data_IF_096432913545
#
_entry.id   IF_096432913545
#
_cell.length_a   1.000
_cell.length_b   1.000
_cell.length_c   1.000
_cell.angle_alpha   90.00
_cell.angle_beta   90.00
_cell.angle_gamma   90.00
#
_symmetry.space_group_name_H-M   'P 1'
#
loop_
_entity.id
_entity.type
_entity.pdbx_description
1 polymer ?
#
# COMPACT_ATOMS: atom_id res chain seq x y z
N UNK A 1 -0.90 22.70 -16.27
CA UNK A 1 -0.66 22.66 -14.63
C UNK A 1 -0.36 24.15 -14.14
N UNK A 2 -0.94 24.81 -13.02
CA UNK A 2 -0.40 25.93 -12.77
C UNK A 2 0.09 26.04 -11.39
N UNK A 3 -1.34 25.66 -10.61
CA UNK A 3 -0.92 25.74 -9.54
C UNK A 3 -1.39 23.93 -8.36
N UNK A 4 -1.14 23.59 -7.86
CA UNK A 4 -1.29 22.57 -6.89
C UNK A 4 -1.30 22.72 -5.43
N UNK A 5 -2.11 22.70 -4.45
CA UNK A 5 -2.38 22.99 -3.31
C UNK A 5 -2.74 22.25 -2.57
N UNK A 6 -2.23 21.30 -1.59
CA UNK A 6 -2.36 20.36 -0.58
C UNK A 6 -3.10 20.97 0.93
N UNK A 7 -4.21 20.71 1.18
CA UNK A 7 -4.59 21.39 2.02
C UNK A 7 -5.23 20.33 3.38
N UNK A 8 -4.35 18.99 3.38
CA UNK A 8 -4.55 18.07 4.26
C UNK A 8 -4.75 18.40 5.60
N UNK A 9 -4.10 19.26 6.12
CA UNK A 9 -4.07 19.84 7.79
C UNK A 9 -5.21 21.11 7.60
N UNK A 10 -6.00 21.28 6.87
CA UNK A 10 -6.77 22.44 7.16
C UNK A 10 -8.07 21.77 7.01
N UNK A 11 -9.01 22.48 8.11
CA UNK A 11 -9.98 21.91 8.53
C UNK A 11 -11.09 23.18 6.93
N UNK A 12 -11.07 22.34 5.83
CA UNK A 12 -11.85 22.89 4.38
C UNK A 12 -13.20 22.97 4.28
N UNK A 13 -13.97 22.01 5.20
CA UNK A 13 -15.43 21.72 5.35
C UNK A 13 -15.81 22.17 6.54
N UNK A 14 -17.23 22.40 6.63
CA UNK A 14 -18.39 23.02 7.73
C UNK A 14 -17.91 21.69 9.22
N UNK A 15 -18.29 20.55 8.28
CA UNK A 15 -18.04 19.62 9.27
C UNK A 15 -17.04 18.39 9.13
N UNK A 16 -16.96 18.01 10.18
CA UNK A 16 -15.94 16.29 10.15
C UNK A 16 -15.91 15.85 9.52
N UNK A 17 -15.25 16.04 7.99
CA UNK A 17 -15.13 15.10 7.03
C UNK A 17 -13.69 14.47 6.76
N UNK A 18 -13.73 12.77 6.45
CA UNK A 18 -12.19 12.33 6.36
C UNK A 18 -12.00 12.58 5.51
N UNK A 19 -11.39 14.15 4.56
CA UNK A 19 -11.02 14.25 3.26
C UNK A 19 -9.56 14.43 2.54
N UNK A 20 -8.71 15.12 2.06
CA UNK A 20 -7.90 14.93 1.46
C UNK A 20 -7.74 16.15 0.76
N UNK A 21 -8.54 17.49 0.91
CA UNK A 21 -8.82 18.30 -0.04
C UNK A 21 -7.26 18.85 -0.34
N UNK A 22 -7.80 19.39 -1.75
CA UNK A 22 -6.65 19.79 -2.50
C UNK A 22 -7.44 21.05 -3.82
N UNK A 23 -6.58 22.21 -3.70
CA UNK A 23 -6.97 22.97 -5.30
C UNK A 23 -6.05 22.91 -6.17
N UNK A 24 -6.36 22.18 -7.44
CA UNK A 24 -5.43 21.94 -8.34
C UNK A 24 -6.35 23.21 -10.21
N UNK A 25 -5.21 23.69 -10.34
CA UNK A 25 -5.79 25.02 -11.48
C UNK A 25 -5.09 24.41 -12.68
N UNK A 26 -5.43 24.35 -13.74
CA UNK A 26 -5.39 23.64 -14.84
C UNK A 26 -5.36 24.80 -15.92
N UNK A 27 -4.54 25.41 -16.80
CA UNK A 27 -4.97 26.12 -17.74
C UNK A 27 -4.14 25.42 -19.28
N UNK A 28 -4.87 26.26 -20.39
CA UNK A 28 -4.66 25.61 -21.93
C UNK A 28 -3.51 26.79 -22.65
N UNK A 29 -2.24 26.32 -21.71
CA UNK A 29 -0.96 26.99 -21.94
C UNK A 29 -0.35 25.93 -21.89
N UNK A 30 1.25 26.26 -23.05
CA UNK A 30 2.36 24.99 -22.55
C UNK A 30 2.67 25.37 -21.25
N UNK A 31 3.12 23.77 -20.90
CA UNK A 31 3.66 23.40 -19.77
C UNK A 31 5.10 24.02 -19.62
N UNK A 32 4.99 24.57 -18.66
CA UNK A 32 6.67 25.12 -18.13
C UNK A 32 6.76 24.94 -16.80
N UNK A 33 6.31 25.81 -16.11
CA UNK A 33 6.46 25.97 -14.62
C UNK A 33 4.98 25.36 -14.00
N UNK A 34 4.92 25.46 -12.61
CA UNK A 34 4.47 24.50 -11.68
C UNK A 34 4.52 25.25 -9.82
N UNK A 35 3.46 25.76 -9.30
CA UNK A 35 3.73 25.67 -8.03
C UNK A 35 3.21 24.83 -7.15
N UNK A 36 3.47 24.21 -6.57
CA UNK A 36 3.16 23.60 -5.69
C UNK A 36 3.20 23.96 -4.05
N UNK A 37 2.03 23.89 -3.08
CA UNK A 37 1.98 24.21 -1.97
C UNK A 37 1.40 23.28 -1.06
N UNK A 38 1.84 23.98 -0.04
CA UNK A 38 0.94 22.84 1.14
C UNK A 38 0.46 23.49 2.67
N UNK A 39 -0.66 23.84 2.82
CA UNK A 39 -1.46 24.45 3.20
C UNK A 39 -2.03 23.72 4.61
N UNK A 40 -1.77 24.57 5.66
CA UNK A 40 -2.28 23.89 6.96
C UNK A 40 -3.06 24.69 7.60
N UNK A 41 -4.08 24.32 9.03
CA UNK A 41 -4.99 25.41 9.87
C UNK A 41 -4.33 26.46 10.36
N UNK A 42 -2.97 26.95 10.41
CA UNK A 42 -2.12 27.92 10.95
C UNK A 42 -2.42 29.11 9.36
N UNK A 43 -3.08 28.60 8.29
CA UNK A 43 -3.60 28.86 7.26
C UNK A 43 -4.85 29.91 6.97
N UNK A 44 -5.36 29.50 8.32
CA UNK A 44 -6.27 30.54 8.35
C UNK A 44 -6.87 31.90 9.38
N UNK A 45 -5.41 31.83 9.73
CA UNK A 45 -4.83 33.21 10.59
C UNK A 45 -4.25 34.70 9.13
N UNK A 46 -4.64 33.81 8.02
CA UNK A 46 -4.05 34.98 6.83
C UNK A 46 -5.05 34.92 5.85
N UNK A 47 -5.32 36.35 5.99
CA UNK A 47 -6.89 36.48 4.63
C UNK A 47 -6.62 35.62 3.27
N UNK A 48 -7.89 35.16 2.81
CA UNK A 48 -6.87 34.49 1.81
C UNK A 48 -6.79 35.33 0.53
N UNK A 49 -6.69 36.76 0.11
CA UNK A 49 -6.16 37.57 -0.71
C UNK A 49 -3.93 37.30 -0.32
N UNK A 50 -4.02 37.24 0.96
CA UNK A 50 -2.60 37.49 1.27
C UNK A 50 -1.93 36.08 0.51
N UNK A 51 -2.75 34.94 0.77
CA UNK A 51 -2.00 34.01 0.55
C UNK A 51 -1.44 33.85 -1.05
N UNK A 52 -3.04 33.94 -1.90
CA UNK A 52 -3.50 33.99 -3.60
C UNK A 52 -2.04 35.17 -4.28
N UNK A 53 -1.69 36.37 -3.46
CA UNK A 53 -0.79 36.88 -3.85
C UNK A 53 0.52 36.41 -3.67
N UNK A 54 0.53 35.70 -2.39
CA UNK A 54 2.08 34.69 -2.08
C UNK A 54 2.56 33.93 -3.26
N UNK A 55 1.58 33.20 -3.80
CA UNK A 55 1.21 32.08 -5.00
C UNK A 55 1.69 32.77 -6.05
N UNK A 56 1.15 33.95 -6.44
CA UNK A 56 1.14 34.46 -7.84
C UNK A 56 2.69 35.04 -7.77
N UNK A 57 3.25 35.76 -6.67
CA UNK A 57 4.50 35.95 -7.22
C UNK A 57 5.42 35.10 -6.58
N UNK A 58 5.50 34.50 -6.46
CA UNK A 58 6.10 33.16 -6.47
C UNK A 58 6.06 32.71 -8.00
N UNK A 59 4.93 32.19 -8.52
CA UNK A 59 4.98 31.96 -10.02
C UNK A 59 5.59 32.77 -11.15
N UNK A 60 5.24 34.31 -10.53
CA UNK A 60 5.96 35.60 -11.69
C UNK A 60 7.84 35.55 -11.11
N UNK A 61 7.89 35.67 -10.14
CA UNK A 61 9.14 35.93 -9.97
C UNK A 61 10.50 35.34 -10.35
N UNK A 62 11.10 35.52 -10.58
CA UNK A 62 12.43 34.75 -11.48
C UNK A 62 13.71 34.50 -10.14
N UNK A 63 13.46 34.88 -8.73
CA UNK A 63 14.59 34.80 -7.91
C UNK A 63 13.92 34.22 -7.26
N UNK A 64 12.57 34.27 -6.65
CA UNK A 64 12.34 33.64 -5.43
C UNK A 64 11.71 32.31 -5.79
N UNK A 65 12.17 30.65 -5.47
CA UNK A 65 11.73 29.46 -5.49
C UNK A 65 11.12 29.07 -4.66
N UNK A 66 10.97 29.41 -3.32
CA UNK A 66 10.51 28.57 -2.09
C UNK A 66 9.73 29.98 -1.17
N UNK A 67 8.70 29.73 -0.43
CA UNK A 67 8.19 29.95 0.54
C UNK A 67 7.93 29.08 1.94
N UNK A 68 8.31 29.43 2.71
CA UNK A 68 8.17 28.83 4.23
C UNK A 68 7.78 30.39 5.39
N UNK A 69 6.37 30.11 5.65
CA UNK A 69 5.31 30.79 6.66
C UNK A 69 4.82 30.02 7.42
N UNK A 70 4.24 30.64 8.87
CA UNK A 70 2.95 29.80 9.46
C UNK A 70 2.20 29.02 8.56
N UNK A 71 1.73 28.35 8.37
CA UNK A 71 0.68 27.75 7.68
C UNK A 71 0.97 27.11 6.41
N UNK A 72 1.83 27.91 5.58
CA UNK A 72 2.00 28.40 4.28
C UNK A 72 3.52 27.42 3.89
N UNK A 73 3.55 26.13 3.01
CA UNK A 73 4.89 25.99 2.45
C UNK A 73 4.71 26.03 0.93
N UNK A 74 5.39 26.83 0.09
CA UNK A 74 5.47 26.47 -1.32
C UNK A 74 6.75 26.61 -1.88
N UNK A 75 7.05 25.61 -3.24
CA UNK A 75 7.67 26.17 -4.13
C UNK A 75 7.56 26.24 -5.72
N UNK A 76 8.75 26.61 -6.35
CA UNK A 76 7.76 26.55 -8.17
C UNK A 76 9.08 25.61 -8.71
N UNK A 77 8.25 24.69 -9.34
CA UNK A 77 8.55 23.26 -10.00
C UNK A 77 9.24 23.93 -11.43
N UNK A 78 10.01 23.89 -12.20
CA UNK A 78 10.41 23.79 -13.42
C UNK A 78 10.57 22.55 -13.73
N UNK A 79 10.51 20.97 -13.22
CA UNK A 79 10.08 19.92 -14.13
C UNK A 79 8.85 19.55 -14.08
N UNK A 80 8.31 19.44 -15.35
CA UNK A 80 7.19 18.78 -15.64
C UNK A 80 7.07 16.97 -15.26
N UNK A 81 5.88 16.41 -14.51
CA UNK A 81 6.23 15.15 -14.55
C UNK A 81 6.30 14.48 -15.67
N UNK A 82 7.20 13.00 -15.80
CA UNK A 82 6.90 12.66 -16.67
C UNK A 82 5.55 11.87 -17.62
N UNK A 83 5.19 11.41 -18.41
CA UNK A 83 3.84 11.11 -18.44
C UNK A 83 3.82 9.62 -18.58
N UNK A 84 2.75 9.33 -17.92
CA UNK A 84 2.65 7.74 -17.21
C UNK A 84 3.26 7.44 -16.06
N UNK A 85 3.81 8.27 -15.36
CA UNK A 85 4.61 8.29 -14.05
C UNK A 85 3.93 8.70 -12.97
N UNK A 86 2.97 8.45 -11.80
CA UNK A 86 2.92 9.11 -10.65
C UNK A 86 3.54 10.08 -10.64
N UNK A 87 2.94 11.02 -9.87
CA UNK A 87 3.87 12.39 -9.24
C UNK A 87 3.53 12.59 -7.89
N UNK A 88 5.11 12.46 -8.02
CA UNK A 88 5.11 13.04 -6.66
C UNK A 88 5.47 14.23 -5.85
N UNK A 89 4.50 14.49 -5.18
CA UNK A 89 4.35 15.73 -4.80
C UNK A 89 4.67 15.70 -3.31
N UNK A 90 6.02 16.43 -3.22
CA UNK A 90 7.01 16.09 -1.95
C UNK A 90 7.94 17.53 -2.55
N UNK A 91 8.56 18.02 -1.52
CA UNK A 91 9.23 19.12 -1.46
C UNK A 91 10.85 18.68 -1.86
N UNK A 92 11.17 19.77 -2.87
CA UNK A 92 12.18 19.65 -3.62
C UNK A 92 13.43 18.60 -3.22
N UNK A 93 14.06 19.32 -1.70
CA UNK A 93 15.03 18.51 -1.10
C UNK A 93 14.63 16.59 -0.89
N UNK A 94 13.28 16.60 -0.66
CA UNK A 94 12.77 15.15 -0.73
C UNK A 94 12.95 14.76 -2.31
N UNK A 95 12.43 15.14 -3.17
CA UNK A 95 12.87 14.84 -4.50
C UNK A 95 13.70 14.87 -4.52
N UNK A 96 14.84 15.32 -4.62
CA UNK A 96 15.93 14.71 -5.03
C UNK A 96 16.48 13.70 -4.38
N UNK A 97 16.45 13.48 -3.07
CA UNK A 97 17.00 12.41 -2.75
C UNK A 97 15.87 11.12 -3.11
N UNK A 98 14.90 11.11 -3.63
CA UNK A 98 13.82 10.49 -4.28
C UNK A 98 14.65 10.27 -5.55
N UNK A 99 15.00 11.07 -6.34
CA UNK A 99 15.67 10.50 -7.53
C UNK A 99 16.92 10.15 -7.98
N UNK A 100 17.79 10.48 -6.45
CA UNK A 100 19.05 9.96 -6.32
C UNK A 100 19.24 8.46 -5.98
N UNK A 101 17.61 7.97 -4.85
CA UNK A 101 17.61 6.48 -5.13
C UNK A 101 17.25 5.77 -5.71
N UNK A 102 16.21 6.23 -6.69
CA UNK A 102 15.64 5.67 -8.14
C UNK A 102 16.77 5.52 -9.33
N UNK A 103 17.65 6.73 -9.14
CA UNK A 103 18.74 6.39 -9.73
C UNK A 103 19.96 5.39 -9.55
N UNK A 104 20.32 5.29 -8.60
CA UNK A 104 20.99 4.31 -7.88
C UNK A 104 20.81 3.22 -7.55
N UNK A 105 19.51 2.66 -7.60
CA UNK A 105 18.91 1.22 -6.89
C UNK A 105 17.82 0.86 -7.74
N UNK A 106 17.98 -0.21 -8.14
CA UNK A 106 17.02 -0.68 -8.65
C UNK A 106 15.93 -1.28 -7.65
N UNK A 107 14.65 -1.60 -8.49
CA UNK A 107 13.30 -1.32 -7.59
C UNK A 107 13.11 -2.88 -7.31
N UNK A 108 12.39 -2.36 -6.02
CA UNK A 108 11.96 -4.08 -5.19
C UNK A 108 12.40 -5.81 -5.83
N UNK A 109 11.19 -5.46 -7.08
CA UNK A 109 10.92 -6.42 -7.99
C UNK A 109 12.38 -6.89 -8.71
N UNK A 110 12.77 -5.90 -9.45
CA UNK A 110 14.29 -6.25 -10.02
C UNK A 110 15.38 -7.00 -8.89
N UNK A 111 15.14 -6.76 -7.62
CA UNK A 111 15.92 -7.75 -6.96
C UNK A 111 15.79 -8.98 -6.43
N UNK A 112 15.28 -9.35 -7.25
CA UNK A 112 14.50 -10.71 -7.30
C UNK A 112 12.95 -10.56 -6.10
N UNK A 113 12.48 -9.51 -5.47
CA UNK A 113 11.30 -9.93 -4.89
C UNK A 113 9.80 -9.79 -5.39
N UNK A 114 9.12 -10.39 -4.90
CA UNK A 114 7.59 -10.65 -5.48
C UNK A 114 6.87 -9.44 -4.50
N UNK A 115 6.04 -8.64 -4.96
CA UNK A 115 5.15 -7.88 -4.24
C UNK A 115 3.29 -8.30 -4.41
N UNK A 116 2.90 -9.22 -3.90
CA UNK A 116 1.07 -9.24 -4.25
C UNK A 116 0.33 -9.01 -2.90
N UNK A 117 -0.60 -9.36 -3.70
CA UNK A 117 -2.06 -8.91 -2.66
C UNK A 117 -2.82 -9.92 -2.28
N UNK A 118 -3.31 -9.50 -0.94
CA UNK A 118 -4.02 -11.28 -0.65
C UNK A 118 -5.21 -11.53 -1.01
N UNK A 119 -6.02 -12.37 -1.04
CA UNK A 119 -7.06 -12.71 -1.76
C UNK A 119 -8.49 -12.10 -1.33
N UNK A 120 -8.99 -11.09 -2.21
CA UNK A 120 -10.35 -10.54 -1.75
C UNK A 120 -11.81 -11.44 -2.18
N UNK A 121 -12.14 -12.50 -1.11
CA UNK A 121 -13.42 -13.08 -1.07
C UNK A 121 -14.19 -12.22 -1.39
N UNK A 122 -14.65 -10.65 -1.22
CA UNK A 122 -15.71 -10.31 -2.22
C UNK A 122 -16.84 -10.65 -1.47
N UNK A 123 -16.84 -11.59 -0.70
CA UNK A 123 -17.99 -12.08 0.50
C UNK A 123 -17.58 -12.70 1.94
N UNK A 124 -16.86 -11.81 2.15
CA UNK A 124 -16.00 -12.62 3.30
C UNK A 124 -16.98 -13.59 5.06
N UNK A 125 -18.22 -12.99 4.77
CA UNK A 125 -19.04 -13.72 5.90
C UNK A 125 -19.50 -14.96 5.39
N UNK A 126 -19.13 -15.43 4.12
CA UNK A 126 -19.35 -16.66 3.47
C UNK A 126 -18.17 -17.17 3.19
N UNK A 127 -16.56 -16.61 2.76
CA UNK A 127 -15.76 -17.42 2.36
C UNK A 127 -14.79 -17.69 4.14
N UNK A 128 -14.88 -16.74 4.96
CA UNK A 128 -14.21 -16.93 6.12
C UNK A 128 -14.90 -17.56 7.47
N UNK A 129 -14.49 -18.50 8.09
CA UNK A 129 -14.53 -19.18 9.08
C UNK A 129 -13.72 -19.59 9.96
N UNK A 130 -14.60 -19.38 11.37
CA UNK A 130 -13.52 -20.58 12.15
C UNK A 130 -14.28 -21.71 12.41
N UNK A 131 -14.83 -22.10 12.29
CA UNK A 131 -15.62 -22.97 12.22
C UNK A 131 -15.01 -24.38 11.08
N UNK A 132 -13.88 -25.28 11.81
CA UNK A 132 -13.25 -26.33 11.28
C UNK A 132 -13.70 -27.62 10.33
N UNK A 133 -15.15 -27.76 11.16
CA UNK A 133 -16.36 -28.28 10.79
C UNK A 133 -16.62 -27.89 9.53
N UNK A 134 -17.42 -26.48 9.33
CA UNK A 134 -18.27 -26.15 7.95
C UNK A 134 -17.95 -27.12 6.97
N UNK A 135 -16.95 -27.47 6.17
CA UNK A 135 -16.27 -28.08 5.35
C UNK A 135 -15.18 -29.09 5.22
N UNK A 136 -15.03 -29.89 3.98
CA UNK A 136 -14.23 -30.92 3.93
C UNK A 136 -12.83 -30.06 4.26
N UNK A 137 -12.07 -30.72 5.32
CA UNK A 137 -11.03 -29.81 6.03
C UNK A 137 -9.73 -29.91 5.00
N UNK A 138 -9.46 -30.57 3.38
CA UNK A 138 -8.71 -29.62 2.47
C UNK A 138 -9.15 -28.67 1.82
N UNK A 139 -10.63 -28.28 1.76
CA UNK A 139 -11.16 -27.24 1.49
C UNK A 139 -11.08 -26.15 2.49
N UNK A 140 -10.75 -25.80 3.65
CA UNK A 140 -10.09 -24.83 4.85
C UNK A 140 -8.65 -24.70 4.63
N UNK A 141 -8.27 -23.51 3.84
CA UNK A 141 -7.05 -22.90 3.98
C UNK A 141 -6.79 -21.60 5.21
N UNK A 142 -5.52 -21.79 5.82
CA UNK A 142 -5.30 -20.61 6.75
C UNK A 142 -5.43 -19.68 6.44
N UNK A 143 -6.17 -18.59 7.16
CA UNK A 143 -6.25 -17.44 6.70
C UNK A 143 -5.34 -16.18 7.53
N UNK A 144 -4.55 -15.31 7.41
CA UNK A 144 -4.23 -14.39 8.47
C UNK A 144 -4.29 -12.95 8.01
N UNK A 145 -5.50 -12.63 8.75
CA UNK A 145 -5.69 -10.76 8.71
C UNK A 145 -4.89 -9.82 9.82
N UNK A 146 -4.86 -8.62 8.93
CA UNK A 146 -4.50 -7.56 10.00
C UNK A 146 -4.51 -7.76 11.64
N UNK A 147 -5.31 -7.86 12.14
CA UNK A 147 -5.24 -8.58 13.20
C UNK A 147 -4.52 -9.64 13.76
N UNK A 148 -4.38 -10.31 13.19
CA UNK A 148 -3.37 -11.24 13.34
C UNK A 148 -1.60 -10.96 13.58
N UNK A 149 -1.24 -10.13 12.79
CA UNK A 149 -0.18 -9.50 13.18
C UNK A 149 0.07 -8.33 13.92
N UNK A 150 -0.73 -7.86 14.53
CA UNK A 150 -0.85 -6.29 15.19
C UNK A 150 0.67 -6.20 16.41
N UNK A 151 1.29 -7.76 17.04
CA UNK A 151 2.15 -7.15 17.67
C UNK A 151 3.57 -7.04 17.14
N UNK A 152 3.63 -7.37 15.75
CA UNK A 152 4.87 -7.81 15.20
C UNK A 152 4.93 -9.21 14.92
N UNK A 153 4.23 -9.65 15.34
CA UNK A 153 5.16 -11.75 14.93
C UNK A 153 3.24 -12.00 14.57
N UNK A 154 3.29 -12.70 13.58
CA UNK A 154 2.18 -13.82 13.31
C UNK A 154 1.38 -14.77 14.67
N UNK A 155 0.17 -14.31 15.30
CA UNK A 155 -0.33 -15.13 16.09
C UNK A 155 -1.76 -15.13 15.44
N UNK A 156 -2.03 -16.43 14.06
CA UNK A 156 -2.65 -16.73 13.50
C UNK A 156 -4.65 -16.98 14.54
N UNK A 157 -5.15 -15.96 14.39
CA UNK A 157 -6.58 -16.51 14.56
C UNK A 157 -7.43 -17.37 14.70
N UNK A 158 -6.81 -18.51 14.24
CA UNK A 158 -7.47 -19.78 13.60
C UNK A 158 -8.62 -19.80 12.28
N UNK A 159 -8.57 -18.22 11.77
CA UNK A 159 -9.42 -18.18 10.27
C UNK A 159 -9.03 -18.62 9.60
N UNK A 160 -9.90 -19.32 8.73
CA UNK A 160 -10.13 -19.99 7.17
C UNK A 160 -10.91 -19.33 6.48
N UNK A 161 -9.94 -19.55 5.36
CA UNK A 161 -10.94 -19.46 4.06
C UNK A 161 -11.16 -20.66 3.52
N UNK A 162 -12.85 -20.56 3.05
CA UNK A 162 -13.24 -21.73 2.18
C UNK A 162 -13.23 -21.60 0.85
N UNK A 163 -12.10 -22.97 0.50
CA UNK A 163 -11.05 -22.71 -0.72
C UNK A 163 -11.60 -23.19 -1.82
N UNK A 164 -12.61 -22.75 -2.89
CA UNK A 164 -13.05 -23.59 -3.72
C UNK A 164 -11.50 -23.96 -5.12
N UNK A 165 -10.81 -24.02 -4.43
CA UNK A 165 -9.28 -24.27 -5.63
C UNK A 165 -8.49 -25.09 -5.14
N UNK A 166 -8.06 -26.02 -5.87
CA UNK A 166 -7.48 -27.10 -6.12
C UNK A 166 -6.15 -26.81 -6.91
N UNK A 167 -4.71 -27.46 -6.55
CA UNK A 167 -3.99 -26.65 -7.54
C UNK A 167 -4.03 -26.60 -9.12
N UNK A 168 -5.06 -27.43 -9.83
CA UNK A 168 -5.21 -27.47 -11.40
C UNK A 168 -6.39 -26.68 -11.69
N UNK A 169 -7.20 -25.71 -10.72
CA UNK A 169 -8.37 -25.19 -11.14
C UNK A 169 -9.39 -25.13 -10.15
N UNK A 170 -10.98 -24.73 -10.17
CA UNK A 170 -11.93 -24.94 -9.06
C UNK A 170 -11.93 -26.84 -9.08
N UNK A 171 -12.31 -27.05 -7.57
CA UNK A 171 -13.03 -28.19 -7.34
C UNK A 171 -14.53 -28.69 -8.21
N UNK A 172 -14.93 -29.77 -8.47
CA UNK A 172 -15.63 -29.99 -8.75
C UNK A 172 -17.20 -30.49 -7.33
N UNK A 173 -17.51 -29.50 -7.43
CA UNK A 173 -18.49 -29.92 -6.38
C UNK A 173 -19.10 -30.61 -5.92
N UNK A 174 -19.15 -31.93 -6.89
CA UNK A 174 -20.08 -33.09 -6.26
C UNK A 174 -18.83 -34.41 -5.31
N UNK A 175 -17.90 -33.43 -5.73
CA UNK A 175 -16.64 -33.98 -5.00
C UNK A 175 -16.38 -33.73 -3.21
N UNK A 176 -17.07 -32.87 -2.83
CA UNK A 176 -17.03 -32.02 -2.01
C UNK A 176 -18.46 -31.58 -1.70
N UNK A 177 -19.12 -32.63 -1.42
CA UNK A 177 -20.57 -32.89 -0.58
C UNK A 177 -21.25 -31.36 0.55
N UNK A 178 -20.21 -31.26 1.35
CA UNK A 178 -20.29 -30.57 2.78
C UNK A 178 -20.06 -29.25 1.88
N UNK A 179 -19.04 -28.58 1.00
CA UNK A 179 -18.68 -27.61 0.37
C UNK A 179 -19.96 -26.94 -0.53
N UNK A 180 -20.50 -28.01 -1.17
CA UNK A 180 -21.58 -27.95 -2.45
C UNK A 180 -22.60 -27.45 -1.43
N UNK A 181 -23.15 -27.60 -0.44
CA UNK A 181 -24.38 -28.04 -0.05
C UNK A 181 -23.96 -26.48 1.07
N UNK A 182 -22.88 -25.87 1.35
CA UNK A 182 -22.60 -24.69 1.97
C UNK A 182 -22.53 -23.46 0.96
N UNK A 183 -21.94 -23.71 -0.34
CA UNK A 183 -22.33 -22.93 -1.42
C UNK A 183 -23.53 -22.66 -1.82
N UNK A 184 -24.41 -23.65 -2.27
CA UNK A 184 -25.83 -23.95 -2.67
C UNK A 184 -26.31 -23.04 -1.66
N UNK A 185 -26.44 -23.52 -0.39
CA UNK A 185 -27.24 -22.37 0.78
C UNK A 185 -27.04 -20.61 0.95
N UNK A 186 -25.77 -20.61 0.59
CA UNK A 186 -25.56 -19.59 0.07
C UNK A 186 -25.49 -18.75 -1.66
N UNK A 187 -26.29 -19.28 -2.15
CA UNK A 187 -25.91 -19.11 -3.80
C UNK A 187 -26.57 -17.53 -3.75
N UNK A 188 -27.43 -17.39 -3.11
CA UNK A 188 -28.50 -15.87 -3.53
C UNK A 188 -27.35 -14.79 -3.42
N UNK A 189 -26.59 -15.11 -2.18
CA UNK A 189 -25.63 -14.04 -2.06
C UNK A 189 -24.60 -14.01 -3.00
N UNK A 190 -23.98 -14.91 -3.16
CA UNK A 190 -22.48 -14.89 -3.90
C UNK A 190 -22.50 -14.68 -5.28
N UNK A 191 -23.77 -15.17 -6.23
CA UNK A 191 -24.55 -14.34 -7.57
C UNK A 191 -24.77 -13.12 -7.68
N UNK A 192 -24.34 -12.04 -6.30
CA UNK A 192 -24.33 -10.39 -6.03
C UNK A 192 -22.94 -9.98 -6.43
N UNK A 193 -22.20 -10.98 -6.40
CA UNK A 193 -20.68 -10.51 -6.51
C UNK A 193 -20.19 -10.14 -7.99
N UNK A 194 -19.65 -9.59 -8.40
CA UNK A 194 -19.25 -8.71 -9.64
C UNK A 194 -18.40 -10.40 -10.54
N UNK A 195 -17.44 -11.02 -9.75
CA UNK A 195 -17.41 -12.18 -10.28
C UNK A 195 -18.33 -12.88 -10.57
N UNK A 196 -19.10 -13.32 -10.06
CA UNK A 196 -19.94 -14.16 -10.70
C UNK A 196 -20.84 -13.62 -11.40
N UNK A 197 -21.76 -12.42 -11.08
CA UNK A 197 -22.02 -11.87 -12.31
C UNK A 197 -21.95 -12.46 -14.12
N UNK A 198 -19.95 -11.97 -14.36
CA UNK A 198 -19.62 -12.38 -15.26
C UNK A 198 -19.10 -13.78 -15.95
N UNK A 199 -19.51 -14.43 -14.68
CA UNK A 199 -18.62 -16.23 -14.85
C UNK A 199 -19.73 -16.77 -13.96
N UNK A 200 -21.32 -17.58 -14.55
CA UNK A 200 -22.48 -17.80 -14.07
C UNK A 200 -22.37 -19.66 -13.40
N UNK A 201 -21.22 -19.85 -14.37
CA UNK A 201 -20.94 -21.92 -14.12
C UNK A 201 -19.96 -21.79 -12.84
N UNK A 202 -19.22 -20.56 -12.79
CA UNK A 202 -17.95 -20.50 -11.31
C UNK A 202 -18.04 -19.63 -10.46
N UNK A 203 -19.60 -19.57 -9.70
CA UNK A 203 -19.90 -18.27 -9.50
C UNK A 203 -19.92 -18.20 -8.37
N UNK A 204 -18.88 -19.58 -7.21
CA UNK A 204 -18.60 -19.63 -6.56
C UNK A 204 -16.73 -19.25 -5.96
N UNK A 205 -16.70 -19.38 -7.10
CA UNK A 205 -15.00 -18.90 -7.36
C UNK A 205 -14.48 -17.81 -6.21
N UNK A 206 -13.25 -17.76 -5.90
CA UNK A 206 -12.27 -16.62 -5.77
C UNK A 206 -11.50 -16.90 -6.22
N UNK A 207 -10.15 -15.53 -6.23
CA UNK A 207 -9.13 -15.90 -6.46
C UNK A 207 -7.61 -16.31 -5.87
N UNK A 208 -7.10 -17.54 -5.88
CA UNK A 208 -6.25 -17.94 -5.00
C UNK A 208 -5.37 -18.72 -5.58
N UNK A 209 -4.11 -18.49 -5.12
CA UNK A 209 -2.76 -18.81 -5.31
C UNK A 209 -2.18 -19.70 -4.81
N UNK A 210 -2.13 -21.50 -4.62
CA UNK A 210 -2.39 -22.38 -3.70
C UNK A 210 -0.14 -22.55 -2.91
N UNK A 211 0.26 -21.88 -4.32
CA UNK A 211 1.51 -22.17 -4.49
C UNK A 211 2.30 -21.04 -2.80
N UNK A 212 1.44 -20.11 -2.77
CA UNK A 212 1.39 -19.11 -1.79
C UNK A 212 1.50 -19.82 -0.57
N UNK A 213 0.66 -20.47 -0.17
CA UNK A 213 0.68 -20.99 1.19
C UNK A 213 2.04 -21.46 1.98
N UNK A 214 3.01 -22.57 0.94
CA UNK A 214 4.19 -23.10 1.56
C UNK A 214 5.07 -22.13 1.66
N UNK A 215 5.16 -20.87 0.86
CA UNK A 215 6.11 -19.81 0.67
C UNK A 215 6.25 -19.27 2.13
N UNK A 216 7.34 -19.02 2.54
CA UNK A 216 7.70 -17.90 3.71
C UNK A 216 7.46 -16.41 3.03
N UNK A 217 7.08 -15.64 3.43
CA UNK A 217 6.74 -13.99 2.97
C UNK A 217 6.34 -13.12 4.30
N UNK A 218 6.95 -11.73 4.01
CA UNK A 218 6.29 -11.32 4.71
C UNK A 218 4.92 -10.30 4.04
N UNK A 219 3.97 -9.67 5.67
CA UNK A 219 2.50 -9.49 5.41
C UNK A 219 3.00 -8.18 6.14
N UNK A 220 2.16 -7.22 5.18
CA UNK A 220 2.28 -5.90 5.16
C UNK A 220 0.68 -5.24 4.91
N UNK A 221 0.19 -4.32 6.20
CA UNK A 221 -1.25 -3.95 6.46
C UNK A 221 -1.33 -3.23 5.60
N UNK A 222 -2.62 -3.12 4.87
CA UNK A 222 -3.03 -2.33 3.55
C UNK A 222 -3.13 -0.65 4.11
N UNK A 223 -3.19 -0.45 5.75
CA UNK A 223 -3.45 1.45 6.00
C UNK A 223 -2.84 1.25 7.21
N UNK A 224 -1.88 1.65 7.67
CA UNK A 224 -1.09 1.86 9.05
C UNK A 224 0.11 3.08 8.46
N UNK A 225 0.19 3.63 9.96
CA UNK A 225 1.02 4.88 10.36
C UNK A 225 2.65 4.94 9.41
N UNK A 226 3.15 3.74 9.71
CA UNK A 226 4.57 3.30 9.17
C UNK A 226 4.22 2.04 8.56
N UNK A 227 5.35 1.53 7.19
CA UNK A 227 5.17 0.12 6.86
C UNK A 227 5.06 -0.85 8.24
N UNK A 228 5.08 -1.92 8.12
CA UNK A 228 4.83 -2.59 9.45
C UNK A 228 4.70 -4.33 9.04
N UNK A 229 6.05 -4.69 8.58
CA UNK A 229 6.44 -5.93 8.07
C UNK A 229 6.70 -7.31 8.98
N UNK A 230 5.52 -7.92 8.87
CA UNK A 230 5.15 -9.15 9.25
C UNK A 230 5.30 -10.23 9.01
N UNK A 231 6.60 -11.71 9.25
CA UNK A 231 6.87 -12.68 9.08
C UNK A 231 6.39 -13.47 9.67
N UNK A 232 5.77 -14.46 7.85
CA UNK A 232 5.17 -15.81 7.73
C UNK A 232 6.15 -17.03 7.65
N UNK A 233 5.99 -17.96 7.97
CA UNK A 233 7.26 -19.32 7.66
C UNK A 233 6.69 -19.81 6.62
N UNK A 234 5.22 -19.67 5.70
CA UNK A 234 4.47 -20.53 4.85
C UNK A 234 3.38 -21.34 5.46
N UNK A 235 2.79 -20.57 7.01
CA UNK A 235 1.90 -21.15 7.34
C UNK A 235 0.67 -20.50 7.46
N UNK A 236 -0.11 -19.25 6.47
CA UNK A 236 -0.93 -19.20 6.38
C UNK A 236 -1.08 -18.40 4.89
N UNK A 237 -1.98 -18.29 4.47
CA UNK A 237 -2.81 -17.30 3.24
C UNK A 237 -3.16 -15.71 3.40
N UNK A 238 -2.65 -15.19 2.84
CA UNK A 238 -2.78 -13.20 3.04
C UNK A 238 -4.28 -13.14 2.85
N UNK A 239 -5.21 -12.34 3.53
CA UNK A 239 -6.21 -12.23 3.34
C UNK A 239 -6.25 -10.42 2.45
N UNK A 240 -7.17 -10.10 1.91
CA UNK A 240 -6.66 -8.50 0.57
C UNK A 240 -6.08 -7.05 1.46
N UNK A 241 -6.62 -7.28 2.72
CA UNK A 241 -6.13 -6.11 3.94
C UNK A 241 -4.75 -6.26 3.78
N UNK A 242 -3.86 -7.55 3.68
CA UNK A 242 -2.51 -8.14 3.59
C UNK A 242 -1.76 -7.87 2.32
N UNK A 243 -0.96 -6.71 2.02
CA UNK A 243 0.01 -7.35 0.95
C UNK A 243 1.06 -8.13 1.49
N UNK A 244 1.86 -9.06 0.47
CA UNK A 244 2.93 -9.69 0.54
C UNK A 244 3.76 -9.60 -0.11
N UNK A 245 4.74 -9.97 0.45
CA UNK A 245 6.34 -10.20 0.36
C UNK A 245 6.94 -10.85 0.12
N UNK A 246 7.44 -11.55 -1.17
CA UNK A 246 8.27 -12.73 -1.07
C UNK A 246 9.59 -12.86 -1.81
N UNK A 247 10.87 -14.01 -1.62
CA UNK A 247 11.53 -13.64 -2.47
C UNK A 247 12.38 -15.27 -2.36
N UNK A 248 13.17 -15.57 -3.27
CA UNK A 248 14.23 -17.08 -3.57
C UNK A 248 15.41 -15.91 -3.25
N UNK A 249 15.80 -14.80 -3.26
CA UNK A 249 17.35 -13.99 -3.44
C UNK A 249 17.26 -13.62 -1.55
N UNK A 250 16.40 -13.12 -1.32
CA UNK A 250 16.15 -12.45 -0.28
C UNK A 250 16.56 -13.40 1.29
N UNK A 251 16.93 -12.91 2.03
CA UNK A 251 16.60 -13.25 3.51
C UNK A 251 15.49 -12.37 3.95
N UNK A 252 14.31 -12.60 4.43
CA UNK A 252 13.21 -11.42 4.42
C UNK A 252 13.37 -10.91 5.61
N UNK A 253 14.23 -11.33 6.88
CA UNK A 253 14.06 -10.48 7.75
C UNK A 253 15.30 -9.59 7.61
N UNK A 254 16.15 -9.28 6.75
CA UNK A 254 16.95 -8.61 6.70
C UNK A 254 16.34 -7.79 5.14
N UNK A 255 15.21 -8.20 4.48
CA UNK A 255 14.55 -7.21 3.35
C UNK A 255 13.49 -6.69 4.49
N UNK A 256 12.89 -7.32 5.56
CA UNK A 256 11.84 -6.63 6.69
C UNK A 256 12.04 -5.62 7.14
N UNK A 257 13.43 -5.61 7.71
CA UNK A 257 14.51 -4.91 8.28
C UNK A 257 14.30 -3.47 7.36
N UNK A 258 14.86 -3.19 5.91
CA UNK A 258 14.96 -2.07 5.20
C UNK A 258 13.41 -1.40 5.32
N UNK A 259 12.45 -2.60 4.79
CA UNK A 259 11.35 -2.00 4.50
C UNK A 259 10.28 -1.77 5.47
N UNK A 260 10.50 -1.56 7.11
CA UNK A 260 10.18 -1.13 7.72
C UNK A 260 10.82 0.25 8.42
N UNK A 261 12.52 1.15 7.89
CA UNK A 261 13.06 1.53 7.77
C UNK A 261 12.73 3.39 7.68
N UNK A 262 13.04 4.02 7.92
CA UNK A 262 13.07 5.78 7.54
C UNK A 262 13.02 5.29 5.99
N UNK A 263 13.80 4.70 5.49
CA UNK A 263 13.86 4.91 4.04
C UNK A 263 12.22 3.92 3.52
N UNK A 264 11.78 2.95 3.75
CA UNK A 264 11.12 1.93 3.36
C UNK A 264 9.67 2.71 3.65
N UNK A 265 9.47 3.77 4.49
CA UNK A 265 8.92 4.80 4.45
C UNK A 265 8.88 6.21 3.43
N UNK A 266 10.02 6.73 3.25
CA UNK A 266 10.31 7.73 2.71
C UNK A 266 9.73 7.21 1.18
N UNK A 267 9.94 6.13 0.58
CA UNK A 267 9.15 6.03 -0.58
C UNK A 267 7.75 5.95 -0.79
N UNK A 268 7.12 5.01 0.42
CA UNK A 268 5.80 5.50 0.63
C UNK A 268 4.92 6.53 0.86
N UNK A 269 5.49 7.14 1.41
CA UNK A 269 5.36 8.82 1.91
C UNK A 269 5.45 9.62 0.55
N UNK A 270 5.87 9.18 -0.50
CA UNK A 270 6.71 10.01 -1.61
C UNK A 270 5.65 10.21 -2.63
N UNK A 271 5.13 8.73 -2.83
CA UNK A 271 3.80 8.58 -3.52
C UNK A 271 2.32 7.84 -3.43
N UNK A 272 2.32 8.35 -1.85
CA UNK A 272 1.32 7.82 -1.24
C UNK A 272 0.44 8.55 -0.64
N UNK A 273 -0.45 9.18 -0.17
CA UNK A 273 -1.20 10.35 0.33
C UNK A 273 -1.28 9.71 1.25
N UNK A 274 -1.02 10.63 2.62
CA UNK A 274 -1.34 11.12 3.81
C UNK A 274 -2.84 10.91 4.50
N UNK A 275 -3.46 9.69 4.91
CA UNK A 275 -5.04 9.60 5.37
C UNK A 275 -4.79 10.46 6.48
N UNK A 276 -6.40 10.62 6.79
CA UNK A 276 -6.51 11.38 8.10
C UNK A 276 -5.94 10.52 9.37
N UNK A 277 -5.20 11.57 10.45
CA UNK A 277 -4.50 11.02 11.37
C UNK A 277 -3.04 10.09 11.27
N UNK A 278 -2.47 10.62 10.00
CA UNK A 278 -1.09 10.19 9.98
C UNK A 278 -1.03 8.89 9.35
N UNK A 279 -1.87 8.07 8.77
CA UNK A 279 -2.14 6.96 8.42
C UNK A 279 -1.41 7.15 6.72
N UNK A 280 -0.69 5.98 6.03
CA UNK A 280 -0.41 5.98 4.62
C UNK A 280 -1.22 4.36 4.54
N UNK A 281 -1.46 3.87 2.85
CA UNK A 281 -2.24 3.14 2.17
C UNK A 281 -1.21 2.78 1.61
N UNK A 282 -0.87 1.33 2.28
CA UNK A 282 0.65 0.69 1.24
C UNK A 282 0.37 0.32 0.23
N UNK A 283 -0.44 0.60 -0.61
CA UNK A 283 -1.21 0.09 -1.58
C UNK A 283 0.37 -0.74 -2.52
N UNK A 284 0.23 -2.05 -2.91
CA UNK A 284 1.12 -2.63 -3.70
C UNK A 284 2.23 -2.17 -4.85
N UNK A 285 1.40 -1.04 -5.58
CA UNK A 285 1.92 -0.70 -6.70
C UNK A 285 3.05 0.54 -6.02
N UNK A 286 2.42 0.94 -4.66
CA UNK A 286 3.53 2.38 -4.06
C UNK A 286 5.33 1.53 -3.42
N UNK A 287 4.56 0.01 -2.99
CA UNK A 287 5.43 -1.01 -2.44
C UNK A 287 6.68 -1.27 -3.35
N UNK A 288 6.22 -1.51 -4.58
CA UNK A 288 6.76 -1.95 -6.09
C UNK A 288 7.98 -0.49 -6.42
N UNK A 289 8.02 0.60 -5.99
CA UNK A 289 8.49 1.45 -6.36
C UNK A 289 9.78 1.75 -5.03
N UNK A 290 9.72 1.03 -3.62
CA UNK A 290 10.97 1.02 -3.17
C UNK A 290 11.55 0.56 -3.79
N UNK A 291 12.95 1.11 -3.50
CA UNK A 291 14.46 1.15 -4.62
C UNK A 291 15.18 0.08 -3.05
N UNK A 292 15.99 -0.92 -3.93
CA UNK A 292 16.74 -1.52 -2.66
C UNK A 292 18.27 -1.63 -3.15
N UNK A 293 19.26 -1.71 -2.73
CA UNK A 293 20.78 -2.22 -2.58
C UNK A 293 20.35 -3.87 -3.33
N UNK A 294 20.76 -4.56 -4.04
CA UNK A 294 21.31 -6.09 -4.29
C UNK A 294 21.26 -6.46 -3.32
N UNK A 295 21.01 -7.41 -2.83
CA UNK A 295 21.17 -8.03 -1.37
C UNK A 295 22.60 -8.51 -1.22
N UNK A 296 23.11 -9.33 -2.80
CA UNK A 296 24.64 -9.48 -2.51
C UNK A 296 25.74 -8.35 -2.76
N UNK A 297 25.35 -7.26 -2.32
CA UNK A 297 26.10 -6.05 -2.30
C UNK A 297 25.70 -5.87 -0.36
N UNK A 298 25.50 -6.52 0.32
CA UNK A 298 24.68 -6.00 1.68
C UNK A 298 26.50 -7.45 2.07
N UNK A 299 27.36 -6.47 3.33
CA UNK A 299 28.00 -7.14 3.88
C UNK A 299 27.58 -8.67 4.80
N UNK A 300 28.36 -9.11 5.26
CA UNK A 300 27.51 -10.19 6.50
C UNK A 300 27.33 -9.48 7.84
N UNK A 301 28.16 -8.78 8.45
CA UNK A 301 27.73 -7.57 9.28
C UNK A 301 26.77 -7.01 8.99
N UNK A 302 26.16 -6.30 8.10
CA UNK A 302 25.08 -5.54 7.74
C UNK A 302 23.70 -6.42 7.66
N UNK A 303 24.14 -7.75 7.38
CA UNK A 303 22.85 -8.84 7.03
C UNK A 303 22.48 -9.16 8.37
N UNK A 304 23.60 -9.25 9.22
CA UNK A 304 23.34 -9.52 10.67
C UNK A 304 22.36 -8.70 11.60
N UNK A 305 22.98 -7.30 11.14
CA UNK A 305 22.86 -6.35 12.14
C UNK A 305 20.34 -5.61 11.47
N UNK A 306 20.41 -5.99 10.53
CA UNK A 306 19.18 -5.68 10.19
C UNK A 306 18.55 -6.90 10.66
N UNK A 307 18.92 -8.33 10.21
CA UNK A 307 17.79 -9.62 10.93
C UNK A 307 17.77 -8.91 12.32
N UNK A 308 18.56 -8.63 13.08
CA UNK A 308 18.87 -8.48 14.88
C UNK A 308 17.90 -7.66 14.90
N UNK A 309 18.13 -6.25 13.90
CA UNK A 309 17.34 -4.93 14.36
C UNK A 309 15.64 -5.86 13.78
N UNK A 310 15.49 -5.90 12.87
CA UNK A 310 14.24 -6.58 12.40
C UNK A 310 13.22 -7.59 13.56
N UNK A 311 13.96 -8.43 13.77
CA UNK A 311 13.50 -9.78 15.35
C UNK A 311 13.34 -8.63 16.87
N UNK A 312 14.16 -7.92 16.74
CA UNK A 312 14.10 -6.89 18.20
C UNK A 312 12.92 -5.70 17.52
N UNK A 313 12.44 -5.46 16.18
CA UNK A 313 11.88 -4.04 16.29
C UNK A 313 12.27 -2.83 16.34
N UNK A 314 13.60 -2.76 16.14
CA UNK A 314 14.13 -1.74 16.99
C UNK A 314 15.19 -1.03 15.40
N UNK A 315 14.91 -0.40 14.81
CA UNK A 315 14.88 0.57 13.46
C UNK A 315 14.58 1.91 13.70
#
# INVERSE_FOLDING_TARGET
MKYIIEMHKVAAFDHDVSSYPAIIVIVNEKQDTTVIAWADNDTQLFHPTVITTKLRELMSNTIATHIVEDGLRAYKSHQWFKPRTPWAIIEPGKLEILQLLEQRFPSIEETGVHVGIGVASGLDKVYLTTDTSLVEKDRLLPLARTNDIVSGVLHWSNTYLVNPWQEHGLVQLNHYPRLAEYFQKHQGELMQRNVAKNNKNAWYRTIVDLSLLKKCKLYIPDIKNAIHAVLDQGTTYPHHNLYYVSSSTWDLEVLGAILISNIGKFFVESYGVRMRGGYLRMQAQYLRRIRLPLFSTLTLTQRTELKDAFQKRDI
#
